data_IF_177040677294
#
_entry.id   IF_177040677294
#
_cell.length_a   1.000
_cell.length_b   1.000
_cell.length_c   1.000
_cell.angle_alpha   90.00
_cell.angle_beta   90.00
_cell.angle_gamma   90.00
#
_symmetry.space_group_name_H-M   'P 1'
#
loop_
_entity.id
_entity.type
_entity.pdbx_description
1 polymer ?
#
# COMPACT_ATOMS: atom_id res chain seq x y z
N UNK A 1 9.65 1.66 -25.91
CA UNK A 1 8.60 1.48 -25.30
C UNK A 1 8.35 1.19 -24.02
N UNK A 2 9.41 1.34 -22.89
CA UNK A 2 9.41 1.16 -21.45
C UNK A 2 9.17 2.39 -20.37
N UNK A 3 9.29 3.98 -22.00
CA UNK A 3 9.72 5.15 -20.73
C UNK A 3 8.27 5.90 -20.60
N UNK A 4 6.93 5.76 -21.44
CA UNK A 4 5.80 6.46 -21.52
C UNK A 4 5.21 6.07 -20.19
N UNK A 5 5.01 4.57 -19.73
CA UNK A 5 4.44 4.27 -18.10
C UNK A 5 5.22 4.52 -17.46
N UNK A 6 6.49 4.18 -17.30
CA UNK A 6 7.35 5.72 -15.85
C UNK A 6 6.92 7.18 -15.71
N UNK A 7 6.79 7.58 -16.55
CA UNK A 7 6.58 8.88 -16.96
C UNK A 7 5.43 9.33 -16.66
N UNK A 8 4.14 8.42 -16.69
CA UNK A 8 2.65 8.69 -15.97
C UNK A 8 2.23 8.16 -14.99
N UNK A 9 3.64 7.79 -14.50
CA UNK A 9 3.34 7.48 -12.87
C UNK A 9 3.68 8.45 -12.29
N UNK A 10 4.78 9.25 -12.37
CA UNK A 10 5.42 10.49 -12.30
C UNK A 10 4.43 11.75 -12.18
N UNK A 11 3.58 11.73 -13.15
CA UNK A 11 2.29 12.79 -13.09
C UNK A 11 1.01 12.59 -12.39
N UNK A 12 0.91 11.20 -11.72
CA UNK A 12 -0.08 11.50 -10.91
C UNK A 12 0.04 11.61 -9.80
N UNK A 13 1.55 11.48 -9.05
CA UNK A 13 1.91 12.07 -7.86
C UNK A 13 1.96 13.65 -7.85
N UNK A 14 1.36 14.01 -8.81
CA UNK A 14 1.31 15.65 -8.76
C UNK A 14 0.22 15.97 -7.68
N UNK A 15 1.02 15.94 -6.61
CA UNK A 15 0.50 16.86 -5.29
C UNK A 15 1.13 16.47 -3.95
N UNK A 16 1.96 17.22 -3.94
CA UNK A 16 3.60 17.05 -2.89
C UNK A 16 4.57 16.17 -2.47
N UNK A 17 5.25 16.42 -2.81
CA UNK A 17 6.84 15.78 -2.19
C UNK A 17 7.72 15.00 -3.36
N UNK A 18 8.07 15.96 -4.16
CA UNK A 18 8.96 15.47 -4.87
C UNK A 18 10.67 14.92 -4.16
N UNK A 19 10.76 13.97 -4.08
CA UNK A 19 11.66 12.65 -3.44
C UNK A 19 13.13 12.30 -4.76
N UNK A 20 13.52 13.00 -4.53
CA UNK A 20 15.23 12.76 -5.10
C UNK A 20 15.84 12.39 -4.74
N UNK A 21 16.05 11.05 -4.88
CA UNK A 21 16.84 10.10 -4.47
C UNK A 21 18.25 10.04 -5.20
N UNK A 22 19.39 10.54 -5.34
CA UNK A 22 21.00 10.22 -5.35
C UNK A 22 21.60 9.05 -4.86
N UNK A 23 21.96 8.16 -5.61
CA UNK A 23 22.84 7.05 -5.21
C UNK A 23 24.29 7.49 -5.36
N UNK A 24 24.81 7.25 -4.20
CA UNK A 24 26.16 7.32 -4.51
C UNK A 24 26.83 6.38 -3.81
N UNK A 25 27.57 5.30 -5.05
CA UNK A 25 28.32 4.22 -5.32
C UNK A 25 29.31 4.17 -4.29
N UNK A 26 29.57 4.53 -3.37
CA UNK A 26 30.96 4.16 -2.69
C UNK A 26 31.21 2.80 -2.19
N UNK A 27 32.53 2.40 -2.50
CA UNK A 27 32.79 0.98 -1.75
C UNK A 27 33.40 1.21 -0.59
N UNK A 28 33.50 0.90 0.45
CA UNK A 28 34.38 0.41 1.97
C UNK A 28 35.67 0.03 1.40
N UNK A 29 36.30 0.47 2.76
CA UNK A 29 37.50 0.05 2.91
C UNK A 29 37.47 -1.73 3.76
N UNK A 30 36.56 -1.94 3.88
CA UNK A 30 36.51 -2.98 4.10
C UNK A 30 35.93 -4.25 3.48
N UNK A 31 35.69 -3.71 2.46
CA UNK A 31 35.15 -4.59 1.09
C UNK A 31 33.75 -4.72 0.97
N UNK A 32 32.81 -4.57 2.20
CA UNK A 32 31.46 -4.44 1.92
C UNK A 32 31.00 -3.28 1.51
N UNK A 33 29.81 -3.35 0.37
CA UNK A 33 29.13 -2.05 -0.31
C UNK A 33 28.31 -1.08 1.53
N UNK A 34 28.97 0.54 1.42
CA UNK A 34 28.12 0.85 2.22
C UNK A 34 26.53 0.72 2.09
N UNK A 35 25.59 1.06 3.34
CA UNK A 35 24.26 1.36 3.17
C UNK A 35 24.47 2.22 2.51
N UNK A 36 23.13 2.34 0.99
CA UNK A 36 22.84 2.93 0.69
C UNK A 36 22.16 4.41 1.72
N UNK A 37 22.40 5.32 1.20
CA UNK A 37 22.48 6.87 2.14
C UNK A 37 21.10 7.75 1.31
N UNK A 38 20.13 7.87 1.71
CA UNK A 38 18.74 8.45 1.56
C UNK A 38 19.08 9.77 1.81
N UNK A 39 19.17 11.27 1.12
CA UNK A 39 18.96 12.76 1.49
C UNK A 39 17.91 12.64 0.88
N UNK A 40 17.24 13.53 1.49
CA UNK A 40 15.85 14.60 1.34
C UNK A 40 15.96 15.45 1.71
N UNK A 41 15.08 16.65 0.66
CA UNK A 41 15.10 17.72 1.25
C UNK A 41 13.33 18.11 1.61
N UNK A 42 12.76 18.22 2.74
CA UNK A 42 11.62 18.10 2.97
C UNK A 42 11.27 19.90 3.61
N UNK A 43 9.79 19.60 3.44
CA UNK A 43 9.32 21.45 3.67
C UNK A 43 9.50 21.39 4.96
N UNK A 44 9.98 23.14 5.21
CA UNK A 44 9.80 23.60 6.90
C UNK A 44 8.65 22.96 7.95
N UNK A 45 7.31 23.41 7.45
CA UNK A 45 6.36 22.24 8.23
C UNK A 45 6.32 21.04 8.68
N UNK A 46 7.19 19.90 7.74
CA UNK A 46 7.33 18.85 8.07
C UNK A 46 8.37 18.83 9.24
N UNK A 47 9.68 19.65 8.88
CA UNK A 47 11.10 19.39 9.20
C UNK A 47 10.44 19.88 11.09
N UNK A 48 9.94 20.72 11.09
CA UNK A 48 9.02 20.98 12.54
C UNK A 48 8.54 20.06 13.41
N UNK A 49 7.64 19.42 12.61
CA UNK A 49 6.82 18.34 12.67
C UNK A 49 7.67 17.64 13.64
N UNK A 50 8.15 16.93 12.55
CA UNK A 50 9.48 15.84 12.82
C UNK A 50 10.56 16.28 14.02
N UNK A 51 11.02 16.99 13.98
CA UNK A 51 12.03 17.57 15.51
C UNK A 51 10.61 17.37 16.60
N UNK A 52 9.65 17.75 16.87
CA UNK A 52 8.71 17.55 17.88
C UNK A 52 8.41 16.52 18.38
N UNK A 53 8.02 15.24 17.43
CA UNK A 53 7.82 14.09 17.54
C UNK A 53 9.44 13.45 18.10
N UNK A 54 10.35 13.71 17.68
CA UNK A 54 11.97 13.25 18.24
C UNK A 54 12.18 13.55 19.59
N UNK A 55 12.20 14.97 20.06
CA UNK A 55 12.09 15.34 21.10
C UNK A 55 11.12 14.86 22.49
N UNK A 56 9.79 14.44 21.93
CA UNK A 56 9.03 13.99 22.20
C UNK A 56 9.92 12.60 23.18
N UNK A 57 9.83 11.60 22.08
CA UNK A 57 10.45 10.43 22.22
C UNK A 57 11.97 10.01 22.06
N UNK A 58 12.52 11.29 22.65
CA UNK A 58 13.97 10.89 23.13
C UNK A 58 15.18 10.81 21.94
N UNK A 59 14.46 10.98 20.45
CA UNK A 59 15.25 10.13 19.55
C UNK A 59 15.92 11.12 18.63
N UNK A 60 16.88 11.18 17.65
CA UNK A 60 17.48 11.58 16.84
C UNK A 60 15.87 11.69 15.61
N UNK A 61 15.94 13.38 14.96
CA UNK A 61 14.92 13.34 14.04
C UNK A 61 15.42 12.18 12.79
N UNK A 62 16.58 11.64 12.26
CA UNK A 62 16.73 10.84 11.54
C UNK A 62 16.17 9.53 11.47
N UNK A 63 16.14 9.53 13.20
CA UNK A 63 15.43 7.76 13.37
C UNK A 63 13.97 7.87 13.88
N UNK A 64 13.99 8.78 13.85
CA UNK A 64 12.25 9.25 13.98
C UNK A 64 11.51 8.83 12.98
N UNK A 65 12.30 9.59 11.74
CA UNK A 65 11.95 9.77 10.17
C UNK A 65 12.15 8.10 9.84
N UNK A 66 12.71 7.42 10.37
CA UNK A 66 12.97 6.22 9.87
C UNK A 66 12.33 4.98 10.21
N UNK A 67 11.79 5.39 11.69
CA UNK A 67 10.90 4.80 12.36
C UNK A 67 9.18 4.95 11.65
N UNK A 68 8.99 5.72 11.73
CA UNK A 68 7.53 6.57 11.01
C UNK A 68 7.52 5.64 9.54
N UNK A 69 8.84 5.75 8.42
CA UNK A 69 9.00 5.55 7.13
C UNK A 69 8.81 3.85 7.19
N UNK A 70 9.51 2.89 8.08
CA UNK A 70 9.01 1.69 8.33
C UNK A 70 7.60 1.25 8.94
N UNK A 71 7.27 1.75 9.93
CA UNK A 71 5.66 2.16 10.44
C UNK A 71 4.54 2.37 9.13
N UNK A 72 4.97 3.17 8.40
CA UNK A 72 4.34 3.55 7.19
C UNK A 72 4.03 2.35 6.15
N UNK A 73 4.99 1.79 5.95
CA UNK A 73 5.61 0.79 4.76
C UNK A 73 4.44 -0.65 5.46
N UNK A 74 4.58 -0.74 6.57
CA UNK A 74 4.12 -2.12 7.52
C UNK A 74 2.36 -1.44 7.48
N UNK A 75 2.28 -0.48 7.44
CA UNK A 75 0.51 -0.38 7.19
C UNK A 75 0.25 -0.39 6.18
N UNK A 76 0.77 0.30 5.10
CA UNK A 76 0.31 -0.03 4.15
C UNK A 76 0.14 -1.06 3.32
N UNK A 77 1.14 -1.86 3.22
CA UNK A 77 1.07 -3.71 3.43
C UNK A 77 0.15 -4.65 3.68
N UNK A 78 -0.01 -4.35 4.82
CA UNK A 78 -1.33 -4.57 5.66
C UNK A 78 -2.94 -4.40 5.06
N UNK A 79 -3.09 -2.71 4.96
CA UNK A 79 -4.64 -2.29 3.99
C UNK A 79 -4.53 -3.21 2.39
N UNK A 80 -3.11 -3.09 1.59
CA UNK A 80 -3.03 -3.96 0.54
C UNK A 80 -3.45 -5.38 0.43
N UNK A 81 -3.17 -5.94 1.74
CA UNK A 81 -3.25 -7.61 2.41
C UNK A 81 -4.52 -7.57 2.09
N UNK A 82 -5.87 -6.63 2.67
CA UNK A 82 -6.71 -6.55 3.26
C UNK A 82 -7.47 -6.25 2.03
N UNK A 83 -7.22 -5.30 1.05
CA UNK A 83 -7.89 -5.00 -0.30
C UNK A 83 -8.38 -6.39 -0.92
N UNK A 84 -6.90 -7.20 -0.93
CA UNK A 84 -6.99 -8.27 -2.15
C UNK A 84 -7.30 -9.61 -1.76
N UNK A 85 -7.57 -9.30 -0.05
CA UNK A 85 -8.39 -10.51 0.42
C UNK A 85 -10.23 -10.18 -0.11
N UNK A 86 -10.16 -11.12 -1.17
CA UNK A 86 -11.25 -11.78 -1.44
C UNK A 86 -11.94 -12.15 0.02
N UNK A 87 -13.05 -12.41 0.27
CA UNK A 87 -13.88 -12.95 1.21
C UNK A 87 -12.79 -14.34 1.80
N UNK A 88 -12.61 -13.96 3.28
CA UNK A 88 -11.69 -14.76 3.26
C UNK A 88 -12.20 -16.52 3.12
N UNK A 89 -11.03 -17.58 3.13
CA UNK A 89 -11.69 -18.75 2.83
C UNK A 89 -12.38 -18.91 4.10
N UNK A 90 -12.49 -18.73 5.37
CA UNK A 90 -13.39 -19.03 6.48
C UNK A 90 -14.47 -18.36 6.08
N UNK A 91 -15.06 -17.42 6.03
CA UNK A 91 -15.87 -16.81 5.32
C UNK A 91 -17.02 -17.31 3.89
N UNK A 92 -16.08 -18.56 3.66
CA UNK A 92 -16.17 -19.00 2.44
C UNK A 92 -16.94 -20.36 2.76
N UNK A 93 -16.46 -20.83 3.85
CA UNK A 93 -16.30 -22.32 4.25
C UNK A 93 -17.91 -22.62 4.63
N UNK A 94 -18.43 -21.56 5.94
CA UNK A 94 -20.22 -21.94 5.94
C UNK A 94 -20.66 -21.36 4.76
N UNK A 95 -20.44 -20.59 3.46
CA UNK A 95 -21.19 -20.59 2.45
C UNK A 95 -21.22 -22.17 1.59
N UNK A 96 -20.20 -22.59 1.38
CA UNK A 96 -19.61 -23.63 0.94
C UNK A 96 -20.85 -25.22 1.42
N UNK A 97 -20.17 -25.21 3.06
CA UNK A 97 -21.15 -26.22 3.38
C UNK A 97 -22.49 -26.36 3.78
N UNK A 98 -23.10 -24.81 3.48
CA UNK A 98 -24.95 -24.68 3.45
C UNK A 98 -25.06 -25.33 1.96
N UNK A 99 -24.10 -24.37 0.53
CA UNK A 99 -24.31 -25.27 -0.58
C UNK A 99 -24.13 -26.30 -0.94
N UNK A 100 -23.37 -27.57 -0.41
CA UNK A 100 -23.55 -28.56 -0.32
C UNK A 100 -24.30 -29.65 0.59
N UNK A 101 -24.87 -28.91 1.39
CA UNK A 101 -26.29 -29.31 2.07
C UNK A 101 -27.09 -29.73 1.64
N UNK A 102 -27.52 -28.46 0.50
CA UNK A 102 -28.76 -28.13 -0.13
C UNK A 102 -29.15 -28.96 -1.21
N UNK A 103 -30.13 -30.19 -1.06
CA UNK A 103 -30.55 -31.08 -1.86
C UNK A 103 -31.19 -30.71 -3.24
N UNK A 104 -30.32 -31.27 -4.34
CA UNK A 104 -30.62 -31.16 -5.49
C UNK A 104 -32.63 -30.50 -6.23
N UNK A 105 -32.46 -29.92 -6.03
CA UNK A 105 -34.28 -29.56 -6.61
C UNK A 105 -34.19 -29.21 -7.45
N UNK A 106 -35.39 -29.47 -8.35
CA UNK A 106 -35.51 -28.86 -9.20
C UNK A 106 -36.13 -27.70 -9.57
N UNK A 107 -35.65 -26.62 -10.03
CA UNK A 107 -36.67 -25.40 -10.07
C UNK A 107 -37.32 -25.61 -10.90
N UNK A 108 -39.04 -24.90 -10.00
CA UNK A 108 -40.21 -25.68 -9.93
C UNK A 108 -40.59 -24.24 -11.31
N UNK A 109 -41.09 -25.09 -13.06
CA UNK A 109 -41.34 -24.19 -13.90
C UNK A 109 -40.21 -23.45 -14.64
N UNK A 110 -40.46 -22.84 -15.89
CA UNK A 110 -39.21 -22.17 -16.52
C UNK A 110 -39.43 -20.87 -15.47
N UNK A 111 -37.68 -20.68 -15.90
CA UNK A 111 -37.25 -19.35 -14.97
C UNK A 111 -37.90 -18.26 -15.86
N UNK A 112 -38.72 -17.28 -14.73
CA UNK A 112 -38.87 -15.76 -15.08
C UNK A 112 -37.89 -14.85 -15.47
N UNK A 113 -38.22 -14.36 -16.76
CA UNK A 113 -37.15 -13.45 -17.13
C UNK A 113 -37.52 -12.50 -16.24
N UNK A 114 -36.42 -11.98 -15.58
CA UNK A 114 -36.00 -10.23 -15.41
C UNK A 114 -35.58 -9.23 -15.66
N UNK A 115 -36.61 -8.59 -15.92
CA UNK A 115 -35.89 -7.05 -16.59
C UNK A 115 -35.44 -6.24 -15.73
N UNK A 116 -34.34 -5.77 -15.70
CA UNK A 116 -33.47 -5.21 -15.05
C UNK A 116 -33.65 -3.72 -15.31
N UNK A 117 -33.69 -2.60 -14.67
CA UNK A 117 -34.09 -1.96 -14.63
C UNK A 117 -33.18 -0.58 -15.29
N UNK A 118 -33.65 0.12 -16.45
CA UNK A 118 -32.36 0.89 -17.46
C UNK A 118 -32.94 2.78 -16.67
N UNK A 119 -32.31 3.31 -16.31
CA UNK A 119 -32.39 4.66 -15.75
C UNK A 119 -32.15 5.46 -16.85
N UNK A 120 -33.57 6.34 -17.10
CA UNK A 120 -33.68 7.31 -18.40
C UNK A 120 -31.99 8.45 -18.52
#
# INVERSE_FOLDING_TARGET
>A
MLDTILAHLCTLISKSYFFRVVATRQTSSSGKPKSPRVQVVLPEELCVRLTALAELESRTVSNMAKVLIQQGIQRYEQEQSSVVSAPSLASTEGFRSALEAQQPRRLRGAPRRLRLYRPS
#
